data_IF_689459799231
#
_entry.id   IF_689459799231
#
_cell.length_a   1.000
_cell.length_b   1.000
_cell.length_c   1.000
_cell.angle_alpha   90.00
_cell.angle_beta   90.00
_cell.angle_gamma   90.00
#
_symmetry.space_group_name_H-M   'P 1'
#
loop_
_entity.id
_entity.type
_entity.pdbx_description
1 polymer ?
#
# COMPACT_ATOMS: atom_id res chain seq x y z
N UNK A 1 -19.36 -80.03 -0.62
CA UNK A 1 -19.88 -78.94 -2.19
C UNK A 1 -19.82 -77.54 -1.27
N UNK A 2 -18.30 -77.26 -1.45
CA UNK A 2 -18.21 -75.47 -0.43
C UNK A 2 -17.88 -74.93 -1.81
N UNK A 3 -18.78 -73.31 -2.02
CA UNK A 3 -17.96 -72.39 -2.64
C UNK A 3 -17.46 -71.60 -2.20
N UNK A 4 -16.19 -71.66 -2.60
CA UNK A 4 -15.35 -70.23 -1.70
C UNK A 4 -15.64 -68.99 -2.65
N UNK A 5 -16.18 -67.87 -2.15
CA UNK A 5 -16.18 -66.72 -2.78
C UNK A 5 -15.39 -65.94 -2.57
N UNK A 6 -13.98 -65.22 -3.48
CA UNK A 6 -12.98 -64.36 -3.52
C UNK A 6 -13.64 -63.42 -3.56
N UNK A 7 -13.66 -62.34 -2.64
CA UNK A 7 -13.71 -60.92 -2.49
C UNK A 7 -12.89 -60.28 -3.29
N UNK A 8 -12.66 -59.10 -4.18
CA UNK A 8 -11.56 -58.60 -4.70
C UNK A 8 -12.27 -57.52 -3.85
N UNK A 9 -10.76 -57.07 -3.12
CA UNK A 9 -10.97 -55.34 -2.71
C UNK A 9 -10.34 -54.52 -3.69
N UNK A 10 -11.22 -53.56 -4.17
CA UNK A 10 -10.41 -52.34 -4.99
C UNK A 10 -9.99 -51.04 -4.13
N UNK A 11 -8.79 -51.00 -3.92
CA UNK A 11 -7.97 -49.90 -3.19
C UNK A 11 -8.02 -48.75 -4.38
N UNK A 12 -8.86 -47.94 -3.74
CA UNK A 12 -8.94 -46.52 -4.24
C UNK A 12 -7.58 -45.66 -4.26
N UNK A 13 -6.53 -45.49 -4.96
CA UNK A 13 -5.46 -44.65 -4.38
C UNK A 13 -6.01 -43.21 -4.81
N UNK A 14 -5.99 -42.76 -3.81
CA UNK A 14 -6.27 -40.93 -3.50
C UNK A 14 -5.03 -39.82 -4.18
N UNK A 15 -5.13 -40.01 -5.45
CA UNK A 15 -4.04 -39.07 -5.86
C UNK A 15 -4.06 -37.36 -5.29
N UNK A 16 -3.75 -37.09 -4.26
CA UNK A 16 -3.78 -35.78 -3.75
C UNK A 16 -2.80 -34.99 -5.17
N UNK A 17 -3.45 -34.17 -5.90
CA UNK A 17 -2.86 -33.48 -7.13
C UNK A 17 -2.10 -32.08 -6.13
N UNK A 18 -1.06 -32.34 -6.15
CA UNK A 18 -0.17 -30.62 -5.12
C UNK A 18 -0.43 -29.76 -6.72
N UNK A 19 -0.89 -29.03 -6.13
CA UNK A 19 -1.27 -27.58 -7.25
C UNK A 19 0.07 -27.06 -6.45
N UNK A 20 0.76 -26.08 -8.03
CA UNK A 20 2.13 -25.80 -7.21
C UNK A 20 1.13 -24.51 -6.58
N UNK A 21 1.91 -23.92 -5.53
CA UNK A 21 1.48 -22.79 -5.38
C UNK A 21 2.04 -21.83 -5.95
N UNK A 22 0.92 -20.61 -6.16
CA UNK A 22 1.14 -19.51 -7.47
C UNK A 22 2.01 -18.48 -6.61
N UNK A 23 3.35 -18.50 -6.54
CA UNK A 23 4.20 -17.71 -6.74
C UNK A 23 3.72 -16.00 -7.25
N UNK A 24 3.21 -15.28 -6.29
CA UNK A 24 3.35 -13.71 -7.32
C UNK A 24 4.80 -13.33 -7.98
N UNK A 25 4.51 -13.17 -9.62
CA UNK A 25 5.80 -12.45 -10.44
C UNK A 25 6.29 -11.20 -9.33
N UNK A 26 7.48 -11.34 -9.28
CA UNK A 26 7.94 -9.78 -9.69
C UNK A 26 7.86 -8.59 -10.05
N UNK A 27 6.91 -7.69 -9.30
CA UNK A 27 6.77 -5.92 -10.01
C UNK A 27 8.17 -6.01 -11.29
N UNK A 28 7.51 -5.82 -12.47
CA UNK A 28 8.22 -5.42 -13.78
C UNK A 28 8.18 -4.00 -13.43
N UNK A 29 9.51 -3.57 -13.65
CA UNK A 29 9.70 -1.89 -13.77
C UNK A 29 10.20 -1.61 -15.08
N UNK A 30 9.83 -0.32 -15.88
CA UNK A 30 9.35 0.62 -15.55
C UNK A 30 7.92 0.32 -15.26
N UNK A 31 7.05 0.51 -14.40
CA UNK A 31 5.77 0.71 -13.70
C UNK A 31 4.53 1.44 -14.04
N UNK A 32 4.16 1.49 -15.13
CA UNK A 32 2.91 2.72 -15.15
C UNK A 32 1.59 2.27 -14.54
N UNK A 33 0.76 3.31 -14.12
CA UNK A 33 -0.68 2.46 -13.67
C UNK A 33 -1.75 3.99 -13.35
N UNK A 34 -2.93 4.16 -13.19
CA UNK A 34 -3.35 4.95 -13.71
C UNK A 34 -3.82 4.95 -12.00
N UNK A 35 -4.21 6.33 -11.38
CA UNK A 35 -4.30 6.64 -10.04
C UNK A 35 -4.98 8.17 -9.97
N UNK A 36 -6.35 8.06 -9.36
CA UNK A 36 -7.09 9.37 -9.43
C UNK A 36 -6.87 10.10 -10.50
N UNK A 37 -7.45 9.65 -12.03
CA UNK A 37 -7.58 10.67 -12.81
C UNK A 37 -5.74 11.15 -13.35
N UNK A 38 -4.66 10.50 -12.88
CA UNK A 38 -3.28 11.28 -13.41
C UNK A 38 -2.55 9.39 -13.46
N UNK A 39 -1.57 9.99 -14.53
CA UNK A 39 -0.63 8.71 -15.20
C UNK A 39 0.23 8.70 -14.08
N UNK A 40 0.92 7.84 -13.55
CA UNK A 40 1.97 7.58 -12.77
C UNK A 40 3.10 6.10 -13.32
N UNK A 41 4.12 6.60 -13.41
CA UNK A 41 5.27 5.56 -13.71
C UNK A 41 6.42 5.53 -12.55
N UNK A 42 6.43 4.61 -11.43
CA UNK A 42 7.59 4.50 -11.11
C UNK A 42 8.55 3.27 -12.01
N UNK A 43 10.13 4.23 -11.76
CA UNK A 43 11.24 4.08 -12.74
C UNK A 43 11.64 2.55 -11.81
N UNK A 44 11.25 2.22 -10.29
CA UNK A 44 12.03 1.31 -9.45
C UNK A 44 10.96 1.73 -8.50
N UNK A 45 11.15 -0.20 -7.70
CA UNK A 45 10.46 0.32 -6.37
C UNK A 45 10.79 1.42 -5.46
N UNK A 46 9.40 2.41 -4.86
CA UNK A 46 10.21 3.45 -3.68
C UNK A 46 10.48 2.83 -2.60
N UNK A 47 11.43 3.64 -2.16
CA UNK A 47 12.55 3.24 -0.65
C UNK A 47 12.18 4.49 0.10
N UNK A 48 11.47 5.45 -0.16
CA UNK A 48 11.51 6.40 0.48
C UNK A 48 10.57 7.32 0.60
N UNK A 49 9.25 6.38 1.32
CA UNK A 49 8.04 6.86 1.33
C UNK A 49 7.66 8.15 2.77
N UNK A 50 6.87 9.09 2.52
CA UNK A 50 6.11 9.30 2.92
C UNK A 50 4.79 9.75 2.70
N UNK A 51 4.11 9.42 4.22
CA UNK A 51 2.21 9.01 3.64
C UNK A 51 1.72 9.87 5.12
N UNK A 52 0.94 10.48 4.13
CA UNK A 52 0.12 11.63 4.42
C UNK A 52 -1.63 10.76 4.84
N UNK A 53 -1.65 10.17 5.72
CA UNK A 53 -3.05 9.73 6.52
C UNK A 53 -2.40 8.67 7.21
N UNK A 54 -3.23 8.54 7.96
CA UNK A 54 -3.32 7.12 9.50
C UNK A 54 -3.31 5.93 8.21
N UNK A 55 -4.41 6.03 7.63
CA UNK A 55 -4.96 4.55 6.74
C UNK A 55 -3.95 4.39 6.44
N UNK A 56 -3.75 5.18 5.44
CA UNK A 56 -2.26 5.37 4.30
C UNK A 56 -0.94 4.57 4.54
N UNK A 57 -0.90 4.78 5.86
CA UNK A 57 0.46 4.56 6.72
C UNK A 57 0.45 2.82 7.57
N UNK A 58 -0.94 2.65 8.15
CA UNK A 58 -1.07 1.33 7.93
C UNK A 58 -1.05 0.60 7.18
N UNK A 59 -1.30 0.94 5.83
CA UNK A 59 -1.77 -0.37 4.89
C UNK A 59 -0.05 -0.50 4.54
N UNK A 60 0.60 0.55 5.01
CA UNK A 60 2.29 0.15 4.55
C UNK A 60 2.75 -0.68 5.20
N UNK A 61 2.22 -0.75 6.63
CA UNK A 61 2.76 -1.71 7.95
C UNK A 61 2.49 -2.43 7.64
N UNK A 62 1.02 -3.50 7.39
CA UNK A 62 0.21 -4.73 7.24
C UNK A 62 1.14 -5.43 5.85
N UNK A 63 1.58 -3.93 4.85
CA UNK A 63 2.39 -4.82 3.82
C UNK A 63 4.16 -4.93 4.15
N UNK A 64 4.56 -4.94 5.18
CA UNK A 64 5.79 -4.70 6.00
C UNK A 64 6.89 -4.04 5.30
N UNK A 65 6.64 -2.79 4.87
CA UNK A 65 6.97 -1.88 4.16
C UNK A 65 7.50 -0.73 5.31
N UNK A 66 7.17 -0.65 6.05
CA UNK A 66 7.42 0.24 7.37
C UNK A 66 8.90 0.68 7.30
N UNK A 67 9.65 0.22 6.69
CA UNK A 67 11.57 0.22 6.49
C UNK A 67 11.57 1.28 5.69
N UNK A 68 10.52 1.74 4.59
CA UNK A 68 10.41 2.54 3.44
C UNK A 68 9.94 3.64 3.96
N UNK A 69 9.37 4.14 5.07
CA UNK A 69 8.94 5.13 5.68
C UNK A 69 9.55 6.34 6.12
N UNK A 70 9.74 7.26 5.51
CA UNK A 70 10.74 8.25 6.17
C UNK A 70 10.26 9.17 6.86
N UNK A 71 8.91 9.37 6.81
CA UNK A 71 7.80 10.31 7.32
C UNK A 71 6.40 10.28 7.01
N UNK A 72 5.92 10.73 8.15
CA UNK A 72 3.90 10.23 8.29
C UNK A 72 3.68 11.66 8.59
N UNK A 73 2.47 11.91 8.72
CA UNK A 73 1.75 13.06 9.14
C UNK A 73 -0.02 12.43 8.90
N UNK A 74 -0.79 13.19 9.48
CA UNK A 74 -2.21 13.07 9.68
C UNK A 74 -2.79 11.83 10.24
N UNK A 75 -2.67 11.76 11.64
CA UNK A 75 -2.66 11.14 12.68
C UNK A 75 -4.60 11.08 13.29
N UNK A 76 -5.60 10.50 13.13
CA UNK A 76 -6.79 11.16 13.31
C UNK A 76 -6.65 9.70 14.77
N UNK A 77 -5.83 9.23 15.61
CA UNK A 77 -6.25 8.29 16.52
C UNK A 77 -4.81 7.78 17.02
N UNK A 78 -4.62 7.55 18.19
CA UNK A 78 -3.25 7.09 18.39
C UNK A 78 -2.75 5.68 17.64
N UNK A 79 -1.44 5.09 17.48
CA UNK A 79 -0.74 4.17 16.46
C UNK A 79 -1.25 3.06 17.22
N UNK A 80 -1.83 2.03 16.04
CA UNK A 80 -2.47 0.77 16.91
C UNK A 80 -1.08 -0.52 16.95
N UNK A 81 -1.39 -0.89 18.50
CA UNK A 81 -0.36 -1.80 19.11
C UNK A 81 0.56 -2.61 18.17
N UNK A 82 0.56 -3.08 17.40
CA UNK A 82 1.42 -4.05 16.70
C UNK A 82 2.41 -3.10 15.69
N UNK A 83 1.79 -1.98 15.47
CA UNK A 83 2.81 -0.93 14.72
C UNK A 83 3.60 0.14 15.34
N UNK A 84 3.52 -0.01 16.95
CA UNK A 84 3.43 1.24 17.87
C UNK A 84 5.48 1.47 17.68
N UNK A 85 5.73 0.47 17.50
CA UNK A 85 7.47 0.10 17.87
C UNK A 85 8.60 0.63 16.69
N UNK A 86 7.56 0.34 15.32
CA UNK A 86 7.97 0.49 14.25
C UNK A 86 7.53 2.26 13.96
N UNK A 87 6.68 2.36 14.04
CA UNK A 87 6.10 4.22 14.07
C UNK A 87 7.01 5.12 14.55
N UNK A 88 7.70 4.36 16.45
CA UNK A 88 8.36 5.07 16.73
C UNK A 88 9.91 5.92 16.52
N UNK A 89 10.27 4.71 15.00
CA UNK A 89 11.54 5.21 14.66
C UNK A 89 11.36 6.05 13.35
N UNK A 90 9.68 6.56 12.92
CA UNK A 90 9.76 7.42 11.61
C UNK A 90 9.32 8.72 12.47
N UNK A 91 9.84 9.51 11.29
CA UNK A 91 9.87 11.54 11.90
C UNK A 91 7.74 11.12 11.80
N UNK A 92 7.21 11.82 12.45
CA UNK A 92 6.06 12.55 12.47
C UNK A 92 6.56 14.00 12.39
N UNK A 93 5.98 14.07 10.60
CA UNK A 93 6.07 15.37 10.34
C UNK A 93 5.26 16.65 10.83
N UNK A 94 3.58 15.81 11.33
CA UNK A 94 2.55 16.45 11.51
C UNK A 94 1.54 15.76 12.48
N UNK A 95 0.70 15.81 13.04
CA UNK A 95 -0.37 15.92 13.43
C UNK A 95 -1.61 15.83 12.19
N UNK A 96 -1.51 16.92 11.93
CA UNK A 96 -2.59 17.57 10.61
C UNK A 96 -1.86 17.68 9.34
N UNK A 97 -2.27 18.03 8.50
CA UNK A 97 -1.41 18.47 7.52
C UNK A 97 0.47 19.11 7.31
N UNK A 98 0.81 17.83 6.73
CA UNK A 98 2.60 18.95 6.64
C UNK A 98 2.78 19.67 5.87
N UNK A 99 3.39 20.47 6.30
CA UNK A 99 4.11 21.38 5.10
C UNK A 99 4.75 21.22 4.02
N UNK A 100 4.81 21.03 2.51
CA UNK A 100 5.29 20.63 1.41
C UNK A 100 6.96 20.92 1.88
N UNK A 101 7.63 21.67 2.47
CA UNK A 101 8.50 21.86 2.66
C UNK A 101 9.27 20.68 3.83
N UNK A 102 8.68 20.50 4.60
CA UNK A 102 8.63 19.10 5.70
C UNK A 102 8.59 18.00 4.87
N UNK A 103 7.69 17.94 3.87
CA UNK A 103 7.55 16.56 3.17
C UNK A 103 8.58 16.49 2.18
N UNK A 104 9.65 17.88 1.33
CA UNK A 104 10.60 17.48 0.79
C UNK A 104 11.84 17.43 2.07
N UNK A 105 12.12 17.75 2.90
CA UNK A 105 13.27 17.71 3.76
C UNK A 105 13.45 16.14 3.34
N UNK A 106 12.53 15.02 3.30
CA UNK A 106 12.75 13.65 3.76
C UNK A 106 12.98 13.30 2.19
N UNK A 107 13.29 13.65 1.25
CA UNK A 107 13.97 13.63 0.13
C UNK A 107 13.07 11.90 -0.38
N UNK A 108 11.94 12.47 -0.45
CA UNK A 108 10.98 10.93 -0.69
C UNK A 108 10.71 10.63 -2.22
N UNK A 109 11.00 9.48 -2.49
CA UNK A 109 10.61 9.14 -3.63
C UNK A 109 9.39 8.23 -4.37
N UNK A 110 8.44 8.95 -3.14
CA UNK A 110 6.92 8.10 -3.24
C UNK A 110 6.25 9.58 -2.31
N UNK A 111 5.66 9.93 -2.57
CA UNK A 111 4.20 10.76 -1.41
C UNK A 111 2.74 9.73 -1.76
N UNK A 112 2.67 9.15 -0.70
CA UNK A 112 0.94 8.28 -0.53
C UNK A 112 -0.13 9.31 0.43
N UNK A 113 -0.92 9.68 0.07
CA UNK A 113 -2.28 10.53 0.37
C UNK A 113 -3.32 9.65 0.21
N UNK A 114 -4.07 9.50 1.90
CA UNK A 114 -5.21 8.95 1.95
C UNK A 114 -6.16 9.81 1.52
N UNK A 115 -6.01 10.68 1.42
CA UNK A 115 -7.73 11.44 0.72
C UNK A 115 -6.71 12.37 -0.11
N UNK A 116 -8.14 12.40 -1.29
CA UNK A 116 -7.67 13.28 -2.52
C UNK A 116 -7.81 15.39 -2.04
N UNK A 117 -7.78 15.66 -1.32
CA UNK A 117 -7.23 16.95 -0.81
C UNK A 117 -6.20 17.29 0.17
N UNK A 118 -5.74 16.28 -0.03
CA UNK A 118 -3.94 16.30 0.63
C UNK A 118 -2.82 16.92 -0.50
N UNK A 119 -3.51 16.18 -1.98
CA UNK A 119 -2.52 16.67 -2.59
C UNK A 119 -3.30 16.57 -4.19
N UNK A 120 -4.65 17.16 -3.87
CA UNK A 120 -5.38 17.28 -4.97
C UNK A 120 -5.18 18.78 -5.41
N UNK A 121 -5.95 19.24 -6.26
CA UNK A 121 -6.08 20.81 -7.38
C UNK A 121 -5.65 22.21 -6.51
N UNK A 122 -6.47 21.70 -4.78
CA UNK A 122 -6.46 22.57 -3.95
C UNK A 122 -6.16 22.24 -2.89
N UNK A 123 -5.09 21.09 -2.81
CA UNK A 123 -4.34 20.48 -1.68
C UNK A 123 -3.90 20.84 -0.71
N UNK A 124 -4.11 20.41 0.30
CA UNK A 124 -3.82 21.31 1.41
C UNK A 124 -2.19 20.82 1.75
N UNK A 125 -1.59 19.67 1.58
CA UNK A 125 -0.34 20.14 1.83
C UNK A 125 0.88 20.17 0.61
N UNK A 126 0.33 19.95 -0.83
CA UNK A 126 0.51 20.38 -1.74
C UNK A 126 -0.48 20.36 -3.50
N UNK A 127 -0.12 20.55 -4.91
CA UNK A 127 -0.33 19.44 -5.64
C UNK A 127 -0.05 18.49 -6.01
N UNK A 128 -0.65 17.38 -6.80
CA UNK A 128 0.01 16.70 -7.28
C UNK A 128 0.99 17.17 -8.57
N UNK A 129 0.85 18.37 -9.23
CA UNK A 129 1.73 18.58 -10.08
C UNK A 129 2.78 19.24 -9.52
N UNK A 130 3.01 19.87 -8.38
CA UNK A 130 4.50 20.44 -7.61
C UNK A 130 4.99 19.23 -7.16
N UNK A 131 4.27 17.69 -7.03
CA UNK A 131 5.67 16.90 -6.66
C UNK A 131 5.78 16.12 -7.84
N UNK A 132 5.17 16.44 -9.01
CA UNK A 132 5.42 15.54 -10.47
C UNK A 132 6.71 16.29 -10.66
N UNK A 133 6.32 17.66 -11.07
CA UNK A 133 7.35 18.53 -11.35
C UNK A 133 8.87 18.56 -10.95
N UNK A 134 9.07 18.24 -9.56
CA UNK A 134 10.60 17.64 -8.68
C UNK A 134 10.71 15.46 -8.79
N UNK A 135 9.64 15.41 -9.88
CA UNK A 135 9.76 13.76 -9.99
C UNK A 135 9.53 12.58 -9.11
N UNK A 136 8.58 13.20 -7.95
CA UNK A 136 8.02 12.89 -7.08
C UNK A 136 7.06 12.08 -7.18
N UNK A 137 6.50 10.83 -7.77
CA UNK A 137 5.24 10.26 -7.80
C UNK A 137 4.71 10.22 -6.95
N UNK A 138 2.87 10.87 -6.77
CA UNK A 138 2.13 10.82 -5.86
C UNK A 138 1.18 10.03 -5.79
N UNK A 139 0.76 8.90 -4.49
CA UNK A 139 -0.64 8.29 -5.03
C UNK A 139 -1.44 8.59 -3.94
N UNK A 140 -2.49 8.53 -4.56
CA UNK A 140 -3.93 9.16 -3.54
C UNK A 140 -4.45 7.40 -3.63
N UNK A 141 -5.44 7.39 -2.18
CA UNK A 141 -5.78 6.10 -2.04
C UNK A 141 -7.61 5.58 -2.77
N UNK A 142 -7.26 4.81 -3.85
CA UNK A 142 -8.17 4.95 -4.77
C UNK A 142 -9.95 5.21 -4.08
N UNK A 143 -9.72 4.50 -2.88
CA UNK A 143 -11.06 4.71 -1.88
C UNK A 143 -11.80 6.09 -2.16
N UNK A 144 -10.68 6.89 -1.77
CA UNK A 144 -11.15 8.21 -2.14
C UNK A 144 -11.54 9.00 -3.22
N UNK A 145 -11.02 8.57 -4.52
CA UNK A 145 -11.09 9.20 -5.84
C UNK A 145 -12.00 8.17 -6.54
N UNK A 146 -12.41 6.89 -6.71
CA UNK A 146 -13.30 5.94 -7.38
C UNK A 146 -14.39 6.35 -6.61
N UNK A 147 -14.51 6.37 -5.36
CA UNK A 147 -15.91 6.56 -4.64
C UNK A 147 -16.31 7.61 -4.09
N UNK A 148 -17.40 8.37 -4.97
CA UNK A 148 -17.16 9.90 -4.72
C UNK A 148 -18.01 9.94 -3.18
N UNK A 149 -18.37 8.62 -2.69
CA UNK A 149 -19.60 8.41 -1.62
C UNK A 149 -18.69 7.92 -0.95
N UNK A 150 -17.70 8.45 -0.58
CA UNK A 150 -16.67 7.77 0.63
C UNK A 150 -17.41 7.79 1.89
N UNK A 151 -18.67 7.65 2.05
CA UNK A 151 -19.38 7.71 3.70
C UNK A 151 -18.41 6.85 4.55
N UNK A 152 -17.97 7.17 5.51
CA UNK A 152 -17.48 6.56 6.42
C UNK A 152 -18.77 6.54 7.52
N UNK A 153 -19.44 5.35 7.66
CA UNK A 153 -20.40 5.37 8.66
C UNK A 153 -20.14 4.88 9.76
#
# INVERSE_FOLDING_TARGET
MTKTILGAGAAAALLLALAPAALAEPTQYPLTLENCGETITFAQAPQRVVSVGQNSTEILFNLDLGDKIVGTAVWFSDVPAPFQAANAKIDRLADNDPSFESVLAKEPDLVTAQYEWHVGPNGSVAKRAQFHDLKIPSYVSPADCVAKDNTVG
#
